data_IF_898159656194
#
_entry.id   IF_898159656194
#
_cell.length_a   1.000
_cell.length_b   1.000
_cell.length_c   1.000
_cell.angle_alpha   90.00
_cell.angle_beta   90.00
_cell.angle_gamma   90.00
#
_symmetry.space_group_name_H-M   'P 1'
#
loop_
_entity.id
_entity.type
_entity.pdbx_description
1 polymer ?
#
# COMPACT_ATOMS: atom_id res chain seq x y z
N UNK A 1 90.18 -44.06 -8.28
CA UNK A 1 90.24 -44.21 -6.69
C UNK A 1 88.75 -42.94 -6.27
N UNK A 2 87.87 -43.86 -6.21
CA UNK A 2 86.29 -43.64 -6.13
C UNK A 2 86.23 -42.46 -5.08
N UNK A 3 84.98 -41.81 -5.48
CA UNK A 3 83.98 -41.47 -4.23
C UNK A 3 82.86 -40.79 -5.15
N UNK A 4 81.49 -41.82 -4.94
CA UNK A 4 80.55 -41.02 -5.10
C UNK A 4 80.14 -39.76 -4.21
N UNK A 5 79.15 -39.06 -4.47
CA UNK A 5 78.26 -37.86 -3.94
C UNK A 5 77.80 -38.00 -4.42
N UNK A 6 76.20 -38.33 -3.64
CA UNK A 6 74.54 -38.52 -4.14
C UNK A 6 73.98 -37.51 -3.59
N UNK A 7 73.90 -36.77 -4.51
CA UNK A 7 72.57 -35.16 -4.07
C UNK A 7 71.40 -35.91 -3.90
N UNK A 8 70.69 -35.37 -2.55
CA UNK A 8 69.29 -35.51 -1.91
C UNK A 8 68.94 -35.17 -2.28
N UNK A 9 68.09 -34.86 -3.54
CA UNK A 9 66.47 -34.07 -3.89
C UNK A 9 65.73 -34.17 -3.26
N UNK A 10 65.25 -32.82 -2.32
CA UNK A 10 63.98 -32.50 -1.43
C UNK A 10 62.99 -32.31 -2.39
N UNK A 11 61.52 -33.31 -2.43
CA UNK A 11 60.29 -32.67 -3.01
C UNK A 11 59.63 -32.24 -1.71
N UNK A 12 59.37 -31.01 -2.01
CA UNK A 12 58.16 -29.96 -1.19
C UNK A 12 56.82 -30.97 -1.79
N UNK A 13 55.42 -30.90 -0.97
CA UNK A 13 54.62 -31.50 -1.44
C UNK A 13 53.90 -29.94 -1.99
N UNK A 14 53.56 -30.04 -3.07
CA UNK A 14 52.66 -28.76 -3.87
C UNK A 14 50.79 -28.86 -3.77
N UNK A 15 50.83 -29.91 -2.91
CA UNK A 15 48.87 -30.47 -2.64
C UNK A 15 48.45 -29.53 -1.77
N UNK A 16 49.10 -28.66 -1.15
CA UNK A 16 48.34 -28.69 0.55
C UNK A 16 47.75 -26.83 -0.15
N UNK A 17 48.51 -26.01 -0.70
CA UNK A 17 48.10 -25.06 -0.87
C UNK A 17 47.13 -24.50 -2.10
N UNK A 18 46.74 -25.47 -2.79
CA UNK A 18 46.13 -25.02 -3.72
C UNK A 18 44.45 -25.76 -3.22
N UNK A 19 44.24 -26.14 -1.88
CA UNK A 19 42.85 -26.72 -1.55
C UNK A 19 42.72 -25.70 -0.55
N UNK A 20 43.51 -24.81 0.00
CA UNK A 20 43.19 -23.55 1.04
C UNK A 20 42.95 -22.39 -0.10
N UNK A 21 43.16 -21.69 -0.84
CA UNK A 21 42.76 -20.98 -1.61
C UNK A 21 41.14 -21.23 -2.38
N UNK A 22 41.02 -22.33 -3.03
CA UNK A 22 39.61 -22.39 -3.17
C UNK A 22 38.72 -22.63 -2.01
N UNK A 23 39.17 -23.05 -0.65
CA UNK A 23 38.32 -22.59 0.28
C UNK A 23 37.90 -21.26 0.85
N UNK A 24 38.65 -20.74 0.58
CA UNK A 24 38.49 -18.93 1.05
C UNK A 24 37.90 -18.25 0.09
N UNK A 25 38.38 -18.29 -0.86
CA UNK A 25 37.03 -18.23 -2.50
C UNK A 25 35.67 -18.43 -2.48
N UNK A 26 35.81 -19.68 -1.94
CA UNK A 26 34.17 -20.60 -1.64
C UNK A 26 33.29 -19.51 -0.40
N UNK A 27 33.80 -18.99 0.46
CA UNK A 27 33.77 -18.62 1.42
C UNK A 27 33.37 -16.93 1.21
N UNK A 28 34.03 -16.30 0.43
CA UNK A 28 33.69 -14.69 0.19
C UNK A 28 32.62 -14.13 -0.83
N UNK A 29 32.15 -15.72 -1.73
CA UNK A 29 31.09 -15.98 -2.68
C UNK A 29 29.87 -15.61 -2.03
N UNK A 30 29.90 -16.42 -0.70
CA UNK A 30 28.75 -16.53 0.33
C UNK A 30 28.23 -15.31 0.89
N UNK A 31 29.38 -14.24 1.11
CA UNK A 31 28.78 -12.99 2.01
C UNK A 31 28.13 -11.81 0.88
N UNK A 32 27.96 -12.15 -0.62
CA UNK A 32 27.35 -11.30 -1.37
C UNK A 32 25.96 -11.89 -1.22
N UNK A 33 25.22 -11.67 -0.05
CA UNK A 33 23.77 -12.24 -0.46
C UNK A 33 23.43 -10.35 -0.32
N UNK A 34 22.91 -9.33 -0.84
CA UNK A 34 22.34 -8.27 -1.54
C UNK A 34 21.15 -8.47 0.38
N UNK A 35 21.84 -7.43 1.53
CA UNK A 35 21.30 -7.23 2.34
C UNK A 35 19.90 -6.56 1.67
N UNK A 36 18.84 -7.65 1.73
CA UNK A 36 17.28 -6.74 1.18
C UNK A 36 16.94 -5.60 2.37
N UNK A 37 17.12 -4.45 2.10
CA UNK A 37 16.36 -3.43 3.13
C UNK A 37 15.61 -3.86 3.81
N UNK A 38 15.50 -4.05 5.18
CA UNK A 38 14.68 -4.92 6.51
C UNK A 38 13.15 -4.38 6.46
N UNK A 39 12.07 -4.85 5.71
CA UNK A 39 10.58 -4.45 6.15
C UNK A 39 10.68 -4.08 7.30
N UNK A 40 10.38 -2.49 7.66
CA UNK A 40 10.16 -1.55 9.55
C UNK A 40 8.90 -1.70 9.54
N UNK A 41 8.68 -2.56 10.90
CA UNK A 41 7.21 -2.90 11.21
C UNK A 41 7.68 -1.15 12.07
N UNK A 42 6.45 -0.25 12.58
CA UNK A 42 6.36 0.44 13.48
C UNK A 42 5.29 0.67 14.24
N UNK A 43 4.91 0.28 15.76
CA UNK A 43 4.58 0.50 16.65
C UNK A 43 3.46 1.64 16.34
N UNK A 44 2.27 1.60 16.24
CA UNK A 44 1.17 2.64 16.72
C UNK A 44 0.45 3.09 17.81
N UNK A 45 -0.06 1.57 18.62
CA UNK A 45 -0.65 1.56 19.60
C UNK A 45 -0.23 0.25 19.80
N UNK A 46 -0.54 -0.18 20.76
CA UNK A 46 -0.58 -1.22 21.97
C UNK A 46 -0.75 -2.68 21.19
N UNK A 47 -1.78 -2.07 20.01
CA UNK A 47 -1.63 -4.01 19.63
C UNK A 47 -2.33 -3.50 18.07
N UNK A 48 -1.62 -2.37 17.35
CA UNK A 48 -1.61 -1.67 16.06
C UNK A 48 -0.43 -1.67 15.67
N UNK A 49 0.05 -1.91 14.47
CA UNK A 49 1.49 -1.24 14.50
C UNK A 49 1.12 -0.93 12.50
N UNK A 50 2.44 -0.23 11.65
CA UNK A 50 2.16 0.31 10.55
C UNK A 50 3.32 -0.33 10.06
N UNK A 51 3.36 -0.85 8.53
CA UNK A 51 4.63 -0.69 7.35
C UNK A 51 4.52 0.80 6.83
N UNK A 52 5.18 1.48 6.78
CA UNK A 52 4.90 2.77 6.24
C UNK A 52 5.20 2.82 4.77
N UNK A 53 4.17 3.27 4.18
CA UNK A 53 4.52 3.24 2.57
C UNK A 53 5.69 4.98 2.46
N UNK A 54 6.24 5.23 1.36
CA UNK A 54 6.34 5.90 0.68
C UNK A 54 5.81 7.25 0.26
N UNK A 55 4.50 7.14 0.33
CA UNK A 55 3.66 8.31 0.10
C UNK A 55 4.03 8.92 -1.48
N UNK A 56 4.51 8.63 -2.46
CA UNK A 56 5.02 9.05 -3.42
C UNK A 56 4.36 8.57 -4.70
N UNK A 57 4.80 8.88 -6.15
CA UNK A 57 4.35 8.52 -7.21
C UNK A 57 5.29 6.96 -7.50
N UNK A 58 4.16 5.94 -7.79
CA UNK A 58 4.95 4.41 -8.26
C UNK A 58 6.18 4.80 -8.88
N UNK A 59 7.40 4.82 -8.50
CA UNK A 59 8.92 4.38 -9.26
C UNK A 59 9.65 3.28 -8.75
N UNK A 60 10.56 2.61 -10.18
CA UNK A 60 11.84 1.84 -9.66
C UNK A 60 12.17 2.05 -8.28
N UNK A 61 12.42 3.65 -7.70
CA UNK A 61 13.22 3.74 -6.26
C UNK A 61 12.37 2.98 -5.07
N UNK A 62 11.29 3.31 -5.32
CA UNK A 62 10.53 2.84 -4.16
C UNK A 62 9.90 1.44 -4.45
N UNK A 63 10.23 1.01 -5.38
CA UNK A 63 9.53 -0.43 -5.95
C UNK A 63 7.57 -0.75 -5.28
N UNK A 64 7.18 0.64 -6.12
CA UNK A 64 5.75 0.43 -5.36
C UNK A 64 5.39 0.61 -4.38
N UNK A 65 6.27 0.77 -3.36
CA UNK A 65 5.90 0.53 -1.95
C UNK A 65 5.53 2.20 -1.62
N UNK A 66 4.42 2.41 -2.04
CA UNK A 66 3.81 3.87 -1.52
C UNK A 66 2.85 4.01 -0.69
N UNK A 67 2.31 2.78 -0.51
CA UNK A 67 0.84 2.75 0.47
C UNK A 67 1.00 2.21 1.81
N UNK A 68 0.59 2.38 2.75
CA UNK A 68 0.78 1.30 4.00
C UNK A 68 0.30 0.45 4.38
N UNK A 69 1.00 -0.48 4.78
CA UNK A 69 0.49 -1.76 5.53
C UNK A 69 -0.34 -1.49 7.27
N UNK A 70 -1.23 -1.82 7.51
CA UNK A 70 -2.06 -1.78 8.36
C UNK A 70 -1.51 -3.68 9.36
N UNK A 71 -1.27 -3.26 10.46
CA UNK A 71 -0.99 -4.69 11.37
C UNK A 71 -2.33 -4.98 12.63
N UNK A 72 -2.94 -5.34 12.99
CA UNK A 72 -3.59 -5.83 14.08
C UNK A 72 -3.53 -7.31 14.74
N UNK A 73 -2.84 -6.91 15.81
CA UNK A 73 -2.69 -8.18 16.50
C UNK A 73 -4.10 -8.35 17.97
N UNK A 74 -4.34 -9.55 17.66
CA UNK A 74 -5.34 -10.08 18.21
C UNK A 74 -4.91 -11.51 19.03
N UNK A 75 -5.49 -12.10 19.82
CA UNK A 75 -5.55 -13.31 20.54
C UNK A 75 -5.64 -14.55 19.37
N UNK A 76 -5.93 -14.61 18.58
CA UNK A 76 -6.13 -15.80 17.16
C UNK A 76 -4.28 -15.19 16.43
N UNK A 77 -4.29 -14.36 16.59
CA UNK A 77 -2.63 -14.04 15.62
C UNK A 77 -2.97 -12.71 14.89
N UNK A 78 -2.31 -12.22 13.82
CA UNK A 78 -1.86 -11.08 13.46
C UNK A 78 -2.71 -10.92 12.46
N UNK A 79 -4.52 -9.95 11.52
CA UNK A 79 -4.53 -9.51 10.81
C UNK A 79 -3.44 -8.62 9.83
N UNK A 80 -3.47 -8.84 8.46
CA UNK A 80 -2.89 -7.44 7.65
C UNK A 80 -3.86 -7.00 6.78
N UNK A 81 -3.80 -5.57 7.08
CA UNK A 81 -4.99 -4.88 6.25
C UNK A 81 -3.83 -4.38 5.06
N UNK A 82 -4.43 -4.32 3.98
CA UNK A 82 -3.79 -4.37 2.43
C UNK A 82 -2.84 -5.09 2.37
N UNK A 83 -2.33 -5.86 0.99
CA UNK A 83 -1.68 -6.84 0.41
C UNK A 83 -0.20 -6.24 -0.42
N UNK A 84 -0.15 -5.27 -0.63
CA UNK A 84 0.86 -3.93 -1.13
C UNK A 84 0.85 -4.58 -2.86
N UNK A 85 1.89 -4.21 -3.58
CA UNK A 85 1.30 -3.86 -4.68
C UNK A 85 2.05 -4.88 -5.73
N UNK A 86 3.09 -6.29 -5.30
CA UNK A 86 3.46 -7.17 -6.01
C UNK A 86 3.62 -8.58 -5.06
N UNK A 87 4.20 -9.79 -5.75
CA UNK A 87 4.15 -11.18 -4.79
C UNK A 87 5.60 -10.66 -4.15
N UNK A 88 6.38 -9.85 -4.64
CA UNK A 88 7.73 -9.88 -3.87
C UNK A 88 7.40 -8.64 -2.63
N UNK A 89 6.73 -7.68 -3.01
CA UNK A 89 6.14 -6.84 -1.49
C UNK A 89 5.39 -7.33 -0.82
N UNK A 90 4.31 -8.24 -0.70
CA UNK A 90 3.82 -8.88 -0.25
C UNK A 90 3.98 -10.18 0.58
N UNK A 91 5.18 -10.85 -0.14
CA UNK A 91 6.03 -11.40 0.65
C UNK A 91 7.00 -10.95 1.85
N UNK A 92 7.67 -9.82 1.48
CA UNK A 92 8.46 -8.55 2.63
C UNK A 92 7.16 -8.61 4.08
N UNK A 93 6.27 -8.03 3.35
CA UNK A 93 4.96 -7.74 4.23
C UNK A 93 4.50 -9.16 5.66
N UNK A 94 4.37 -10.19 4.59
CA UNK A 94 3.86 -11.41 5.51
C UNK A 94 5.67 -11.51 6.72
N UNK A 95 6.55 -11.31 6.30
CA UNK A 95 7.59 -12.27 6.92
C UNK A 95 7.91 -10.79 8.14
N UNK A 96 7.53 -9.32 8.02
CA UNK A 96 7.90 -8.27 8.93
C UNK A 96 6.43 -8.93 9.39
N UNK A 97 5.57 -8.84 9.60
CA UNK A 97 4.28 -9.12 10.46
C UNK A 97 4.64 -10.38 11.18
N UNK A 98 5.56 -11.23 10.86
CA UNK A 98 5.28 -12.45 11.67
C UNK A 98 6.46 -12.40 12.56
N UNK A 99 7.60 -12.09 11.86
CA UNK A 99 8.96 -11.78 13.27
C UNK A 99 8.71 -10.70 14.02
N UNK A 100 7.73 -9.50 13.63
CA UNK A 100 7.92 -8.65 14.56
C UNK A 100 6.86 -9.19 15.90
N UNK A 101 5.57 -9.53 15.59
CA UNK A 101 4.56 -10.24 16.25
C UNK A 101 4.85 -11.23 16.54
N UNK A 102 5.75 -12.19 16.24
CA UNK A 102 5.94 -13.32 16.83
C UNK A 102 4.10 -14.55 16.90
N UNK A 103 3.82 -14.05 15.78
CA UNK A 103 3.03 -14.86 15.50
C UNK A 103 2.55 -15.33 14.13
N UNK A 104 1.49 -15.99 14.15
CA UNK A 104 0.77 -15.98 12.78
C UNK A 104 0.07 -15.28 12.25
N UNK A 105 -0.39 -14.92 10.66
CA UNK A 105 -1.12 -14.47 10.44
C UNK A 105 -2.38 -14.73 10.36
N UNK A 106 -3.39 -14.67 10.55
CA UNK A 106 -5.02 -15.08 10.60
C UNK A 106 -5.57 -14.81 9.53
N UNK A 107 -5.50 -13.52 8.93
CA UNK A 107 -5.94 -13.19 7.91
C UNK A 107 -5.78 -11.99 7.27
N UNK A 108 -6.39 -11.73 5.75
CA UNK A 108 -6.40 -9.76 5.50
C UNK A 108 -7.34 -9.20 5.11
N UNK A 109 -7.44 -7.40 5.05
CA UNK A 109 -8.51 -7.34 4.37
C UNK A 109 -7.91 -6.56 3.47
N UNK A 110 -8.48 -5.84 2.20
CA UNK A 110 -7.96 -5.41 1.55
C UNK A 110 -9.80 -4.32 1.35
N UNK A 111 -8.82 -3.29 1.72
CA UNK A 111 -9.77 -1.63 1.66
C UNK A 111 -10.39 -1.59 0.73
N UNK A 112 -9.56 -1.62 -0.71
CA UNK A 112 -10.41 -1.12 -2.20
C UNK A 112 -9.45 -1.42 -2.95
N UNK A 113 -10.00 -1.94 -4.25
CA UNK A 113 -9.48 -2.26 -5.59
C UNK A 113 -8.20 -1.26 -6.32
N UNK A 114 -7.07 -0.86 -5.49
CA UNK A 114 -6.11 -0.43 -5.72
C UNK A 114 -4.90 -1.15 -5.96
N UNK A 115 -4.02 -0.82 -6.87
CA UNK A 115 -2.89 -1.55 -7.48
C UNK A 115 -1.73 -1.65 -6.41
N UNK A 116 -2.15 -0.77 -5.66
CA UNK A 116 -0.17 -0.03 -4.16
C UNK A 116 -1.30 -1.39 -3.13
N UNK A 117 -2.18 -1.27 -2.82
CA UNK A 117 -3.01 -1.97 -2.13
C UNK A 117 -3.19 -3.84 -1.89
N UNK A 118 -3.35 -3.93 -2.98
CA UNK A 118 -4.03 -5.25 -3.57
C UNK A 118 -3.55 -6.44 -4.17
N UNK A 119 -2.42 -5.86 -4.75
CA UNK A 119 -1.82 -7.08 -5.95
C UNK A 119 -1.08 -7.79 -5.53
N UNK A 120 -0.76 -7.63 -3.93
CA UNK A 120 -0.44 -8.95 -3.32
C UNK A 120 -1.20 -10.13 -2.85
N UNK A 121 -2.27 -9.88 -3.08
CA UNK A 121 -3.23 -11.10 -2.38
C UNK A 121 -3.14 -12.33 -2.73
N UNK A 122 -2.54 -12.80 -3.92
CA UNK A 122 -2.52 -14.05 -4.52
C UNK A 122 -1.26 -14.56 -3.94
N UNK A 123 -0.12 -13.91 -3.58
CA UNK A 123 1.03 -14.51 -2.41
C UNK A 123 0.00 -15.02 -0.86
N UNK A 124 -0.79 -13.89 -0.51
CA UNK A 124 -1.66 -14.44 0.76
C UNK A 124 -2.00 -15.87 0.85
N UNK A 125 -2.61 -15.85 -0.76
CA UNK A 125 -3.86 -17.50 -1.29
C UNK A 125 -2.62 -18.34 -1.14
N UNK A 126 -1.17 -18.56 -1.57
CA UNK A 126 -0.57 -19.07 -1.81
C UNK A 126 0.13 -19.62 -0.15
N UNK A 127 0.03 -18.69 0.55
CA UNK A 127 0.66 -19.10 1.74
C UNK A 127 -0.47 -19.51 2.95
N UNK A 128 -2.10 -19.42 2.31
CA UNK A 128 -2.78 -20.52 2.80
C UNK A 128 -3.40 -19.20 3.71
N UNK A 129 -3.32 -17.91 3.73
CA UNK A 129 -3.64 -17.10 4.31
C UNK A 129 -4.79 -16.63 3.84
N UNK A 130 -6.19 -16.29 4.76
CA UNK A 130 -7.13 -16.12 4.03
C UNK A 130 -7.47 -14.93 3.74
N UNK A 131 -7.99 -13.94 2.28
CA UNK A 131 -8.19 -12.55 1.97
C UNK A 131 -9.67 -12.60 1.68
N UNK A 132 -9.80 -10.99 2.20
CA UNK A 132 -11.32 -10.77 1.92
C UNK A 132 -11.01 -9.51 1.71
N UNK A 133 -12.40 -9.05 1.19
CA UNK A 133 -12.35 -7.67 -0.14
C UNK A 133 -13.96 -7.43 0.19
N UNK A 134 -14.56 -5.92 0.41
CA UNK A 134 -16.13 -5.63 -0.30
C UNK A 134 -16.32 -6.51 -1.85
N UNK A 135 -17.41 -6.89 -2.09
CA UNK A 135 -17.32 -7.96 -3.27
C UNK A 135 -17.06 -6.33 -4.51
N UNK A 136 -17.30 -5.75 -4.54
CA UNK A 136 -17.32 -4.48 -5.29
C UNK A 136 -16.01 -4.45 -5.55
N UNK A 137 -15.31 -4.15 -4.57
CA UNK A 137 -13.52 -4.58 -4.59
C UNK A 137 -13.12 -5.70 -5.52
N UNK A 138 -13.50 -7.12 -5.12
CA UNK A 138 -12.90 -8.42 -5.48
C UNK A 138 -13.06 -8.29 -7.19
N UNK A 139 -14.87 -7.85 -7.56
CA UNK A 139 -14.92 -8.13 -8.72
C UNK A 139 -14.43 -6.86 -9.52
N UNK A 140 -13.91 -5.53 -8.90
CA UNK A 140 -12.94 -4.48 -9.78
C UNK A 140 -11.81 -5.34 -10.04
N UNK A 141 -11.34 -6.06 -9.09
CA UNK A 141 -9.79 -6.70 -9.33
C UNK A 141 -9.29 -7.48 -10.06
N UNK A 142 -10.77 -8.27 -10.30
CA UNK A 142 -11.15 -9.14 -11.16
C UNK A 142 -10.74 -8.69 -12.96
N UNK A 143 -11.65 -7.96 -13.16
CA UNK A 143 -11.68 -7.20 -13.99
C UNK A 143 -10.83 -6.34 -14.56
N UNK A 144 -9.74 -6.23 -13.69
CA UNK A 144 -8.98 -4.68 -14.25
C UNK A 144 -7.74 -5.51 -13.73
N UNK A 145 -7.01 -6.60 -12.91
CA UNK A 145 -5.73 -6.48 -11.98
C UNK A 145 -4.87 -6.96 -12.87
N UNK A 146 -4.69 -7.36 -14.35
CA UNK A 146 -3.98 -8.48 -15.31
C UNK A 146 -3.47 -7.03 -16.13
N UNK A 147 -4.25 -6.08 -16.57
CA UNK A 147 -3.54 -4.91 -16.70
C UNK A 147 -2.52 -3.97 -16.34
N UNK A 148 -3.74 -3.87 -14.86
CA UNK A 148 -2.63 -3.02 -14.04
C UNK A 148 -0.99 -4.01 -13.64
N UNK A 149 -0.87 -4.78 -13.56
CA UNK A 149 0.21 -6.21 -13.13
C UNK A 149 1.12 -5.28 -14.88
N UNK A 150 0.48 -5.72 -16.28
CA UNK A 150 1.08 -5.53 -17.45
C UNK A 150 1.77 -3.59 -17.17
N UNK A 151 1.01 -3.04 -16.98
CA UNK A 151 1.30 -1.26 -16.50
C UNK A 151 2.22 -1.34 -15.67
N UNK A 152 2.09 -1.78 -14.36
CA UNK A 152 3.26 -2.12 -13.34
C UNK A 152 4.46 -2.47 -13.70
N UNK A 153 4.69 -3.48 -15.01
CA UNK A 153 5.56 -4.11 -14.97
C UNK A 153 6.16 -3.02 -16.12
N UNK A 154 5.71 -2.20 -16.97
CA UNK A 154 6.78 -1.31 -17.45
C UNK A 154 7.74 -0.34 -16.59
N UNK A 155 6.85 0.05 -15.50
CA UNK A 155 7.03 0.87 -14.04
C UNK A 155 8.45 0.35 -13.62
N UNK A 156 8.14 -0.94 -13.04
CA UNK A 156 8.80 -1.06 -11.84
C UNK A 156 9.95 -2.08 -12.47
N UNK A 157 9.76 -2.78 -13.88
CA UNK A 157 10.34 -4.14 -13.83
C UNK A 157 10.05 -5.21 -13.89
N UNK A 158 10.49 -6.52 -14.81
CA UNK A 158 9.96 -7.55 -14.59
C UNK A 158 10.79 -8.43 -13.08
N UNK A 159 11.63 -8.30 -12.87
CA UNK A 159 11.85 -8.33 -11.14
C UNK A 159 11.67 -8.24 -10.32
N UNK A 160 10.89 -7.18 -10.26
CA UNK A 160 9.93 -6.50 -9.21
C UNK A 160 8.62 -6.87 -9.35
N UNK A 161 8.20 -7.06 -10.19
CA UNK A 161 6.68 -7.91 -10.58
C UNK A 161 6.69 -9.36 -10.96
N UNK A 162 7.51 -10.21 -10.87
CA UNK A 162 8.05 -11.64 -11.26
C UNK A 162 6.87 -12.36 -10.21
N UNK A 163 6.32 -12.99 -10.50
CA UNK A 163 5.27 -13.76 -10.33
C UNK A 163 4.00 -13.37 -9.73
N UNK A 164 3.48 -12.05 -9.57
CA UNK A 164 2.35 -11.27 -9.13
C UNK A 164 1.62 -11.65 -10.00
N UNK A 165 0.09 -11.96 -9.88
CA UNK A 165 -0.80 -12.51 -10.14
C UNK A 165 -2.06 -12.18 -9.37
N UNK A 166 -3.46 -11.75 -10.36
CA UNK A 166 -4.59 -11.89 -10.16
C UNK A 166 -4.62 -12.44 -9.36
N UNK A 167 -5.54 -12.27 -7.84
CA UNK A 167 -5.80 -13.55 -6.57
C UNK A 167 -7.58 -13.81 -7.00
N UNK A 168 -7.47 -15.07 -7.20
CA UNK A 168 -8.64 -15.47 -7.54
C UNK A 168 -9.84 -15.82 -6.32
N UNK A 169 -9.63 -16.27 -5.63
CA UNK A 169 -10.47 -16.86 -3.69
C UNK A 169 -10.65 -15.61 -2.62
N UNK A 170 -10.99 -14.45 -3.85
CA UNK A 170 -11.31 -13.31 -2.32
C UNK A 170 -12.83 -13.91 -1.50
N UNK A 171 -12.86 -13.50 -0.23
CA UNK A 171 -13.90 -13.81 0.40
C UNK A 171 -14.80 -12.33 0.60
N UNK A 172 -15.72 -13.07 0.91
CA UNK A 172 -16.55 -11.04 1.12
C UNK A 172 -16.15 -10.87 2.75
N UNK A 173 -16.11 -9.91 3.10
CA UNK A 173 -15.70 -9.10 4.33
C UNK A 173 -17.30 -9.61 5.19
N UNK A 174 -18.25 -9.15 4.22
CA UNK A 174 -19.52 -9.82 5.30
C UNK A 174 -19.18 -11.74 5.71
N UNK A 175 -18.56 -12.29 4.98
CA UNK A 175 -18.11 -13.35 5.52
C UNK A 175 -17.68 -13.75 6.85
N UNK A 176 -17.16 -12.59 7.59
CA UNK A 176 -16.08 -12.43 8.67
C UNK A 176 -16.58 -12.21 9.89
N UNK A 177 -16.66 -13.21 10.88
CA UNK A 177 -17.43 -13.50 12.00
C UNK A 177 -16.45 -12.47 13.05
N UNK A 178 -16.99 -12.25 14.06
CA UNK A 178 -16.60 -11.48 15.18
C UNK A 178 -15.35 -12.40 16.28
N UNK A 179 -15.44 -13.54 16.39
CA UNK A 179 -15.08 -14.70 16.44
C UNK A 179 -13.44 -14.74 15.60
N UNK A 180 -13.61 -14.47 13.89
CA UNK A 180 -12.52 -14.78 13.32
C UNK A 180 -11.64 -13.36 13.57
N UNK A 181 -12.24 -12.18 13.58
CA UNK A 181 -11.74 -11.06 13.20
C UNK A 181 -10.89 -9.94 14.44
N UNK A 182 -11.85 -10.55 16.18
CA UNK A 182 -11.31 -9.97 17.22
C UNK A 182 -11.91 -8.78 17.50
N UNK A 183 -10.90 -8.15 17.81
CA UNK A 183 -12.04 -6.90 18.59
C UNK A 183 -12.07 -5.93 17.20
N UNK A 184 -11.72 -5.93 15.87
CA UNK A 184 -12.48 -4.44 15.09
C UNK A 184 -13.39 -4.64 14.42
N UNK A 185 -13.53 -3.74 13.92
CA UNK A 185 -15.25 -3.68 12.83
C UNK A 185 -14.20 -2.97 11.28
N UNK A 186 -15.28 -4.21 10.21
CA UNK A 186 -15.25 -3.43 8.91
C UNK A 186 -16.14 -2.53 8.62
N UNK A 187 -15.62 -1.19 8.30
CA UNK A 187 -17.18 -0.35 8.55
C UNK A 187 -16.93 0.19 6.57
N UNK A 188 -18.22 0.15 6.21
CA UNK A 188 -18.64 0.69 5.22
C UNK A 188 -19.43 1.68 4.86
N UNK A 189 -19.01 2.29 4.02
CA UNK A 189 -19.61 3.57 3.79
C UNK A 189 -21.25 3.25 3.17
N UNK A 190 -21.97 4.02 4.39
CA UNK A 190 -23.35 4.37 4.05
C UNK A 190 -23.86 5.07 2.05
N UNK A 191 -22.67 5.96 1.58
CA UNK A 191 -22.90 5.68 0.84
C UNK A 191 -21.87 5.80 0.11
N UNK A 192 -22.07 4.78 -1.56
CA UNK A 192 -20.61 4.58 -2.17
C UNK A 192 -19.42 5.82 -2.51
N UNK A 193 -18.52 6.19 -1.66
CA UNK A 193 -17.59 7.25 -2.08
C UNK A 193 -16.92 6.84 -3.48
N UNK A 194 -16.06 5.78 -3.41
CA UNK A 194 -15.26 4.73 -4.42
C UNK A 194 -15.82 3.77 -4.37
N UNK A 195 -16.14 2.99 -5.27
CA UNK A 195 -16.15 1.38 -5.65
C UNK A 195 -15.72 0.60 -4.65
N UNK A 196 -16.32 0.31 -3.87
CA UNK A 196 -15.66 -1.31 -2.81
C UNK A 196 -15.33 -0.70 -1.64
N UNK A 197 -14.92 0.91 -1.43
CA UNK A 197 -14.09 1.08 -0.30
C UNK A 197 -14.77 1.03 1.24
N UNK A 198 -13.89 0.11 1.89
CA UNK A 198 -14.27 0.11 3.14
C UNK A 198 -13.41 0.59 3.83
N UNK A 199 -13.27 0.63 5.53
CA UNK A 199 -12.12 0.88 6.80
C UNK A 199 -12.19 -0.16 7.31
N UNK A 200 -11.16 -0.10 8.38
CA UNK A 200 -10.90 -1.09 9.29
C UNK A 200 -10.86 -0.01 10.63
N UNK A 201 -11.85 -0.13 11.67
CA UNK A 201 -11.76 0.58 12.88
C UNK A 201 -11.66 -0.58 14.23
N UNK A 202 -10.28 -0.66 14.51
CA UNK A 202 -10.10 -1.06 16.16
C UNK A 202 -10.20 -0.38 17.20
N UNK A 203 -11.57 -0.25 18.43
CA UNK A 203 -12.29 0.22 18.99
C UNK A 203 -11.14 0.20 20.29
N UNK A 204 -10.62 -0.65 20.67
CA UNK A 204 -10.09 -0.82 22.03
C UNK A 204 -8.62 0.26 21.74
N UNK A 205 -7.61 0.46 20.43
CA UNK A 205 -7.27 1.44 20.79
C UNK A 205 -7.35 2.76 19.54
N UNK A 206 -8.77 2.50 19.73
CA UNK A 206 -9.52 4.06 18.74
C UNK A 206 -8.99 4.50 17.87
N UNK A 207 -8.72 3.40 16.78
CA UNK A 207 -7.73 3.11 15.42
C UNK A 207 -8.52 3.43 14.44
N UNK A 208 -8.41 3.85 13.40
CA UNK A 208 -9.32 3.66 11.91
C UNK A 208 -8.15 3.59 10.94
N UNK A 209 -8.04 2.62 10.73
CA UNK A 209 -7.44 2.11 9.27
C UNK A 209 -8.01 2.48 7.87
N UNK A 210 -8.23 3.85 7.78
CA UNK A 210 -9.34 4.85 6.58
C UNK A 210 -9.56 4.16 5.04
N UNK A 211 -8.35 3.53 4.59
CA UNK A 211 -8.08 3.19 3.38
C UNK A 211 -7.92 4.89 2.91
N UNK A 212 -8.32 5.25 1.43
CA UNK A 212 -7.93 6.32 0.47
C UNK A 212 -9.10 7.55 1.28
N UNK A 213 -9.77 7.42 2.11
CA UNK A 213 -11.34 8.13 2.31
C UNK A 213 -10.44 9.08 3.23
N UNK A 214 -9.43 9.22 4.43
CA UNK A 214 -8.79 10.14 4.89
C UNK A 214 -7.43 10.34 4.36
N UNK A 215 -6.86 11.86 4.51
CA UNK A 215 -5.96 12.22 3.67
C UNK A 215 -5.30 13.55 4.50
N UNK A 216 -4.34 13.70 4.53
CA UNK A 216 -3.72 14.97 5.68
C UNK A 216 -2.12 14.98 4.61
N UNK A 217 -1.89 16.92 4.42
CA UNK A 217 -0.32 16.80 3.83
C UNK A 217 -0.05 15.95 2.23
N UNK A 218 -1.24 15.41 1.82
CA UNK A 218 -1.23 14.66 0.61
C UNK A 218 -2.47 14.79 -0.23
N UNK A 219 -2.68 15.21 -1.62
CA UNK A 219 -3.91 15.02 -2.33
C UNK A 219 -4.14 13.84 -2.62
N UNK A 220 -5.20 13.67 -2.41
CA UNK A 220 -6.10 12.33 -2.81
C UNK A 220 -6.43 12.33 -4.55
N UNK A 221 -6.75 11.20 -4.85
CA UNK A 221 -7.12 10.85 -6.26
C UNK A 221 -8.71 11.01 -6.24
N UNK A 222 -9.64 11.94 -6.50
CA UNK A 222 -11.09 11.76 -6.80
C UNK A 222 -11.84 10.82 -7.92
N UNK A 223 -10.90 10.80 -9.02
CA UNK A 223 -10.85 9.85 -9.99
C UNK A 223 -12.53 8.77 -9.68
N UNK A 224 -13.13 8.80 -10.55
CA UNK A 224 -14.69 7.77 -9.86
C UNK A 224 -15.43 7.97 -8.59
N UNK A 225 -15.05 9.19 -7.85
CA UNK A 225 -15.77 9.12 -6.50
C UNK A 225 -16.66 9.70 -6.55
N UNK A 226 -17.67 10.16 -5.81
CA UNK A 226 -18.98 11.02 -5.56
C UNK A 226 -18.72 11.70 -4.26
N UNK A 227 -18.05 12.97 -4.22
CA UNK A 227 -17.54 13.72 -3.54
C UNK A 227 -19.11 14.09 -2.40
N UNK A 228 -20.05 14.30 -3.07
CA UNK A 228 -21.10 14.31 -1.94
C UNK A 228 -21.27 13.21 -1.01
N UNK A 229 -20.98 11.89 -1.46
CA UNK A 229 -20.69 10.94 -0.06
C UNK A 229 -19.75 10.47 0.56
N UNK A 230 -18.62 11.31 -0.26
CA UNK A 230 -17.35 11.49 0.74
C UNK A 230 -17.31 12.14 2.16
N UNK A 231 -17.84 13.65 1.41
CA UNK A 231 -18.27 14.48 2.77
C UNK A 231 -19.04 13.85 3.34
N UNK A 232 -20.74 12.91 2.94
CA UNK A 232 -21.52 13.01 4.30
C UNK A 232 -20.19 11.67 5.46
N UNK A 233 -19.69 10.92 4.52
CA UNK A 233 -18.87 9.60 4.94
C UNK A 233 -17.75 10.10 6.13
N UNK A 234 -17.07 11.43 5.62
CA UNK A 234 -15.93 12.19 6.62
C UNK A 234 -16.77 12.79 8.26
N UNK A 235 -18.54 13.41 7.58
CA UNK A 235 -19.13 13.69 8.36
C UNK A 235 -19.34 12.74 9.69
N UNK A 236 -19.67 11.93 9.26
CA UNK A 236 -20.41 10.53 10.10
C UNK A 236 -19.44 10.05 10.75
N UNK A 237 -18.19 10.32 10.02
CA UNK A 237 -16.81 9.41 11.00
C UNK A 237 -16.50 10.42 12.44
N UNK A 238 -16.81 11.40 12.21
CA UNK A 238 -16.55 12.20 13.74
C UNK A 238 -17.56 12.14 14.56
N UNK A 239 -18.81 10.92 14.48
CA UNK A 239 -19.45 10.51 16.07
C UNK A 239 -18.57 9.00 16.53
N UNK A 240 -17.48 8.86 15.84
CA UNK A 240 -16.85 7.87 16.21
C UNK A 240 -15.90 8.05 16.92
N UNK A 241 -15.36 7.63 18.44
CA UNK A 241 -14.32 7.25 19.05
C UNK A 241 -13.20 7.35 18.86
N UNK A 242 -12.73 8.47 17.39
CA UNK A 242 -11.05 7.88 16.79
C UNK A 242 -10.15 8.91 17.39
N UNK A 243 -8.83 8.32 17.44
CA UNK A 243 -7.81 9.10 17.96
C UNK A 243 -6.92 9.32 17.36
N UNK A 244 -6.55 7.55 16.19
CA UNK A 244 -5.56 7.56 15.44
C UNK A 244 -5.87 7.23 14.57
N UNK A 245 -5.51 7.49 13.05
CA UNK A 245 -6.00 7.46 11.98
C UNK A 245 -5.00 6.78 10.85
N UNK A 246 -4.72 5.72 10.24
CA UNK A 246 -3.89 5.47 9.15
C UNK A 246 -4.11 5.56 7.57
N UNK A 247 -4.15 6.53 7.47
CA UNK A 247 -4.28 6.42 5.47
C UNK A 247 -3.76 5.58 4.93
N UNK A 248 -4.05 4.95 3.96
CA UNK A 248 -3.52 4.03 2.68
C UNK A 248 -2.01 4.66 2.29
N UNK A 249 -2.18 6.03 2.36
CA UNK A 249 -0.94 7.28 2.01
C UNK A 249 -1.07 8.50 3.11
N UNK A 250 0.31 8.47 3.07
CA UNK A 250 1.05 9.90 4.17
C UNK A 250 1.16 8.95 5.40
N UNK A 251 1.15 10.10 6.72
CA UNK A 251 2.03 9.57 7.68
C UNK A 251 0.66 9.11 8.59
N UNK A 252 0.93 8.25 9.72
CA UNK A 252 -0.19 8.12 11.02
C UNK A 252 -0.65 9.99 11.55
N UNK A 253 -1.52 9.78 11.41
CA UNK A 253 -2.36 10.95 12.25
C UNK A 253 -3.53 10.71 12.51
N UNK A 254 -4.42 11.97 13.66
CA UNK A 254 -5.28 11.77 14.52
C UNK A 254 -6.60 12.30 13.65
N UNK A 255 -7.31 12.46 14.37
CA UNK A 255 -8.90 13.16 13.76
C UNK A 255 -8.77 14.49 13.25
N UNK A 256 -8.13 15.11 13.15
CA UNK A 256 -7.75 16.01 12.49
C UNK A 256 -8.03 16.19 11.06
N UNK A 257 -7.25 14.97 10.35
CA UNK A 257 -7.01 14.40 9.35
C UNK A 257 -8.84 14.66 8.69
N UNK A 258 -9.34 14.16 9.63
CA UNK A 258 -11.21 14.62 8.91
C UNK A 258 -11.24 15.51 8.55
N UNK A 259 -11.06 16.78 9.47
CA UNK A 259 -11.15 18.11 8.68
C UNK A 259 -10.74 18.59 7.58
N UNK A 260 -8.95 18.11 7.89
CA UNK A 260 -8.22 18.84 6.57
C UNK A 260 -8.68 17.83 5.23
N UNK A 261 -9.21 16.83 5.45
CA UNK A 261 -9.94 16.04 3.98
C UNK A 261 -11.43 17.27 3.58
N UNK A 262 -11.60 17.01 4.52
CA UNK A 262 -13.25 17.49 4.22
C UNK A 262 -12.87 19.02 3.51
N UNK A 263 -11.91 20.02 3.92
CA UNK A 263 -11.78 21.32 3.44
C UNK A 263 -11.04 21.21 2.20
N UNK A 264 -10.02 20.50 1.82
CA UNK A 264 -9.94 20.19 0.34
C UNK A 264 -11.10 19.48 -0.02
N UNK A 265 -12.18 19.21 -0.04
CA UNK A 265 -12.60 18.83 -0.94
C UNK A 265 -13.70 19.81 -1.06
N UNK A 266 -14.21 20.31 0.24
CA UNK A 266 -15.17 21.69 -0.49
C UNK A 266 -14.45 23.02 -0.89
N UNK A 267 -13.12 22.91 -0.75
CA UNK A 267 -12.57 24.19 -1.59
C UNK A 267 -11.94 23.56 -3.20
N UNK A 268 -11.65 22.67 -3.69
CA UNK A 268 -11.72 21.87 -5.01
C UNK A 268 -13.46 22.61 -5.49
N UNK A 269 -14.29 21.79 -4.50
CA UNK A 269 -15.83 22.20 -5.30
C UNK A 269 -15.94 23.24 -5.46
N UNK A 270 -15.82 24.43 -4.34
CA UNK A 270 -16.20 25.75 -4.78
C UNK A 270 -15.38 26.46 -5.76
N UNK A 271 -14.03 25.69 -5.65
CA UNK A 271 -13.25 26.39 -7.03
C UNK A 271 -13.78 26.05 -8.10
N UNK A 272 -13.74 24.77 -8.91
CA UNK A 272 -14.13 23.80 -10.13
C UNK A 272 -15.95 24.56 -10.15
N UNK A 273 -16.55 24.98 -9.44
CA UNK A 273 -18.25 25.10 -9.72
C UNK A 273 -17.98 26.57 -10.13
N UNK A 274 -17.10 27.49 -9.10
CA UNK A 274 -16.65 28.62 -9.89
C UNK A 274 -16.14 29.28 -11.31
N UNK A 275 -15.31 28.03 -11.64
CA UNK A 275 -14.31 28.34 -13.09
C UNK A 275 -16.13 27.96 -13.73
N UNK A 276 -16.71 26.98 -13.40
CA UNK A 276 -17.96 26.25 -14.38
C UNK A 276 -18.83 27.59 -14.83
N UNK A 277 -19.35 28.09 -13.89
CA UNK A 277 -20.06 28.69 -13.90
C UNK A 277 -19.76 30.37 -14.58
N UNK A 278 -18.84 30.51 -14.59
CA UNK A 278 -17.90 31.78 -15.21
C UNK A 278 -17.71 31.29 -16.65
N UNK A 279 -18.09 30.30 -17.31
CA UNK A 279 -17.63 29.88 -18.56
C UNK A 279 -16.51 29.62 -19.08
N UNK A 280 -15.56 28.84 -17.84
CA UNK A 280 -13.98 28.86 -18.21
C UNK A 280 -14.00 27.45 -18.70
N UNK A 281 -13.49 27.98 -19.92
CA UNK A 281 -13.04 26.10 -20.63
C UNK A 281 -12.73 25.25 -19.93
N UNK A 282 -12.41 23.96 -19.99
CA UNK A 282 -11.79 23.22 -19.24
C UNK A 282 -10.40 23.03 -18.99
N UNK A 283 -9.76 23.24 -19.63
CA UNK A 283 -7.99 23.39 -20.30
C UNK A 283 -7.57 25.05 -19.35
N UNK A 284 -8.53 25.91 -19.20
CA UNK A 284 -8.18 27.18 -18.84
C UNK A 284 -8.47 27.11 -17.13
N UNK A 285 -9.62 26.03 -17.08
CA UNK A 285 -9.99 25.44 -15.87
C UNK A 285 -9.18 25.01 -15.00
N UNK A 286 -8.56 23.71 -15.61
CA UNK A 286 -7.69 23.48 -14.87
C UNK A 286 -6.36 23.73 -14.41
N UNK A 287 -5.73 24.69 -15.06
CA UNK A 287 -4.90 25.75 -14.81
C UNK A 287 -5.24 26.57 -13.88
N UNK A 288 -6.17 27.46 -13.78
CA UNK A 288 -6.40 28.57 -13.09
C UNK A 288 -7.26 27.59 -11.74
N UNK A 289 -7.36 26.32 -11.80
CA UNK A 289 -8.30 25.33 -10.54
C UNK A 289 -7.40 25.77 -9.34
N UNK A 290 -5.60 26.13 -9.53
CA UNK A 290 -4.76 25.87 -8.53
C UNK A 290 -5.69 26.60 -7.40
N UNK A 291 -5.05 26.22 -5.85
CA UNK A 291 -5.26 26.47 -4.74
C UNK A 291 -4.16 26.48 -4.01
N UNK A 292 -3.49 28.00 -3.62
CA UNK A 292 -2.43 27.67 -2.94
C UNK A 292 -2.07 27.47 -1.61
N UNK A 293 -3.40 27.19 -0.98
CA UNK A 293 -3.27 26.58 0.26
C UNK A 293 -2.82 25.04 0.43
N UNK A 294 -3.07 24.40 -0.27
CA UNK A 294 -2.61 22.80 -0.74
C UNK A 294 -1.35 22.49 -1.61
N UNK A 295 -0.63 23.73 -1.88
CA UNK A 295 0.42 23.80 -2.98
C UNK A 295 2.12 22.78 -2.57
N UNK A 296 1.88 23.11 -1.13
CA UNK A 296 2.78 22.12 -0.27
C UNK A 296 2.38 20.69 -0.02
N UNK A 297 1.18 19.98 -0.11
CA UNK A 297 0.66 18.69 -0.12
C UNK A 297 1.18 18.01 -1.17
N UNK A 298 1.99 16.43 -0.55
CA UNK A 298 2.42 15.52 -1.41
C UNK A 298 1.50 15.79 -2.52
N UNK A 299 2.29 14.95 -3.65
CA UNK A 299 1.42 14.41 -4.77
C UNK A 299 -0.09 16.09 -5.43
N UNK A 300 0.84 17.26 -4.99
CA UNK A 300 -0.31 18.18 -5.39
C UNK A 300 0.33 18.51 -7.20
N UNK A 301 1.36 18.54 -7.73
CA UNK A 301 1.13 18.58 -8.69
C UNK A 301 0.95 17.18 -9.82
N UNK A 302 1.15 16.02 -9.02
CA UNK A 302 0.13 14.69 -9.71
C UNK A 302 -0.96 14.71 -9.69
N UNK A 303 -1.75 15.30 -8.99
CA UNK A 303 -3.08 14.91 -8.69
C UNK A 303 -4.00 16.08 -8.82
N UNK A 304 -3.67 16.91 -8.31
CA UNK A 304 -4.56 18.92 -8.10
C UNK A 304 -5.35 18.89 -9.47
N UNK A 305 -4.78 19.17 -10.38
CA UNK A 305 -4.82 19.18 -11.92
C UNK A 305 -5.93 17.63 -12.34
N UNK A 306 -5.69 16.65 -12.54
CA UNK A 306 -6.85 16.14 -12.50
C UNK A 306 -7.69 16.34 -11.66
N UNK A 307 -7.59 16.48 -10.09
CA UNK A 307 -9.23 16.16 -9.81
C UNK A 307 -9.90 18.15 -9.92
N UNK A 308 -9.27 18.86 -10.45
CA UNK A 308 -10.06 20.03 -11.28
C UNK A 308 -10.55 18.99 -11.85
N UNK A 309 -10.13 18.69 -13.26
CA UNK A 309 -10.67 17.94 -14.45
C UNK A 309 -11.51 16.97 -14.12
N UNK A 310 -11.34 16.31 -13.28
CA UNK A 310 -12.59 15.19 -13.04
C UNK A 310 -14.01 16.19 -12.44
N UNK A 311 -13.82 16.85 -11.74
CA UNK A 311 -14.73 17.57 -11.10
C UNK A 311 -15.52 18.33 -11.96
N UNK A 312 -14.69 19.42 -12.91
CA UNK A 312 -15.19 20.00 -13.98
C UNK A 312 -16.16 19.33 -14.60
N UNK A 313 -15.83 18.11 -15.56
CA UNK A 313 -16.34 17.22 -16.29
C UNK A 313 -17.49 16.35 -15.81
N UNK A 314 -17.53 16.21 -14.34
CA UNK A 314 -18.51 15.78 -13.26
C UNK A 314 -20.01 17.15 -13.51
N UNK A 315 -19.15 18.29 -13.48
CA UNK A 315 -20.28 19.44 -13.81
C UNK A 315 -20.69 19.50 -14.62
N UNK A 316 -20.04 19.14 -15.98
CA UNK A 316 -20.85 19.25 -17.59
C UNK A 316 -21.66 17.94 -17.75
N UNK A 317 -20.90 16.52 -16.87
CA UNK A 317 -21.88 15.87 -16.96
C UNK A 317 -23.78 15.43 -16.21
N UNK A 318 -23.55 16.76 -15.03
CA UNK A 318 -24.92 17.12 -14.87
C UNK A 318 -25.64 18.07 -15.16
N UNK A 319 -25.31 18.86 -16.26
CA UNK A 319 -26.00 19.47 -16.61
C UNK A 319 -26.82 19.29 -18.32
N UNK A 320 -26.12 18.38 -18.32
CA UNK A 320 -26.22 17.27 -19.34
C UNK A 320 -28.04 16.38 -19.35
N UNK A 321 -27.80 15.59 -17.98
CA UNK A 321 -28.71 15.07 -17.69
C UNK A 321 -29.84 15.82 -17.10
#
# INVERSE_FOLDING_TARGET
MNKDQKTKKISLPERRFASLILSISLLILTSFALSEKQTIVTEVESTVSVIQGAAEPVSKTNKGQTANIGLIKTDAGVWVINTGISHRHATQIINAARNHHDSKIVGTVILQAEREIALGADTFQQQRIPVYAHPKTRDLMHAGCDLCIDALREILGEDEMSETKTATKIKDTRELEISDRGDFYVIEPKKSVLPGAIMVYHPKTKTLLSGNLIFENLIPSIKNADLSAWRTTLEDLKTLDISTIIPTMGEVTSVLAIEASLNYLRDLENRTSKLYRDNTDLLSATKLGHIEHYAKWKMYNDRHFNNVMYQYLHLESKDLN
#
